data_IF_333520004623
#
_entry.id   IF_333520004623
#
_cell.length_a   1.000
_cell.length_b   1.000
_cell.length_c   1.000
_cell.angle_alpha   90.00
_cell.angle_beta   90.00
_cell.angle_gamma   90.00
#
_symmetry.space_group_name_H-M   'P 1'
#
loop_
_entity.id
_entity.type
_entity.pdbx_description
1 polymer ?
#
# COMPACT_ATOMS: atom_id res chain seq x y z
N UNK A 1 -7.05 -18.14 -35.90
CA UNK A 1 -7.27 -17.50 -34.71
C UNK A 1 -8.23 -16.02 -35.43
N UNK A 2 -9.20 -15.92 -34.60
CA UNK A 2 -10.43 -14.97 -35.36
C UNK A 2 -9.79 -13.58 -35.76
N UNK A 3 -9.40 -12.97 -34.42
CA UNK A 3 -8.70 -11.84 -34.69
C UNK A 3 -6.93 -12.35 -34.87
N UNK A 4 -6.21 -11.46 -35.71
CA UNK A 4 -4.88 -11.72 -35.74
C UNK A 4 -4.08 -11.21 -34.70
N UNK A 5 -2.97 -12.08 -34.62
CA UNK A 5 -1.87 -11.18 -33.14
C UNK A 5 -1.33 -10.42 -33.20
N UNK A 6 -1.44 -9.84 -34.19
CA UNK A 6 -0.79 -8.45 -34.52
C UNK A 6 -1.99 -7.03 -34.32
N UNK A 7 -2.96 -7.27 -34.52
CA UNK A 7 -4.13 -6.60 -34.62
C UNK A 7 -5.41 -6.53 -33.28
N UNK A 8 -5.66 -5.76 -32.96
CA UNK A 8 -7.22 -5.67 -31.68
C UNK A 8 -8.29 -5.69 -32.26
N UNK A 9 -8.20 -5.57 -33.48
CA UNK A 9 -9.53 -5.91 -34.73
C UNK A 9 -9.33 -6.08 -35.87
N UNK A 10 -10.29 -6.89 -36.38
CA UNK A 10 -10.57 -7.69 -37.55
C UNK A 10 -11.88 -6.81 -38.38
N UNK A 11 -11.76 -6.34 -39.49
CA UNK A 11 -13.02 -6.89 -40.71
C UNK A 11 -13.97 -7.74 -40.54
N UNK A 12 -14.99 -8.14 -40.72
CA UNK A 12 -15.69 -8.93 -40.98
C UNK A 12 -15.79 -9.46 -42.25
N UNK A 13 -15.23 -8.27 -42.86
CA UNK A 13 -15.27 -8.76 -44.49
C UNK A 13 -13.57 -9.40 -44.93
N UNK A 14 -12.63 -8.85 -44.03
CA UNK A 14 -11.36 -9.76 -43.68
C UNK A 14 -11.70 -10.97 -43.45
N UNK A 15 -13.04 -11.95 -42.06
CA UNK A 15 -12.83 -12.83 -42.01
C UNK A 15 -13.87 -13.55 -43.44
N UNK A 16 -14.28 -13.16 -44.02
CA UNK A 16 -14.84 -13.47 -45.46
C UNK A 16 -14.04 -14.49 -46.27
N UNK A 17 -12.87 -12.90 -46.89
CA UNK A 17 -11.75 -13.37 -47.90
C UNK A 17 -10.63 -14.43 -47.04
N UNK A 18 -10.54 -14.60 -45.91
CA UNK A 18 -9.53 -15.46 -45.11
C UNK A 18 -10.69 -17.03 -45.27
N UNK A 19 -11.77 -16.64 -46.18
CA UNK A 19 -12.14 -18.37 -45.98
C UNK A 19 -13.12 -18.35 -44.42
N UNK A 20 -13.24 -17.80 -43.47
CA UNK A 20 -14.15 -17.95 -42.18
C UNK A 20 -15.29 -17.80 -42.57
N UNK A 21 -16.31 -18.75 -43.29
CA UNK A 21 -17.36 -18.55 -43.89
C UNK A 21 -17.71 -20.20 -44.41
N UNK A 22 -19.72 -20.35 -44.64
CA UNK A 22 -19.60 -21.50 -45.59
C UNK A 22 -21.13 -20.88 -46.54
N UNK A 23 -21.06 -21.45 -47.52
CA UNK A 23 -22.15 -20.95 -47.95
C UNK A 23 -22.51 -22.38 -48.58
N UNK A 24 -23.80 -23.20 -48.86
CA UNK A 24 -24.43 -24.60 -48.93
C UNK A 24 -25.23 -24.22 -50.40
N UNK A 25 -25.74 -23.57 -51.05
CA UNK A 25 -26.54 -23.11 -52.40
C UNK A 25 -25.56 -22.77 -52.97
N UNK A 26 -24.58 -21.90 -52.92
CA UNK A 26 -23.44 -21.72 -53.75
C UNK A 26 -23.35 -20.30 -54.17
N UNK A 27 -24.71 -19.51 -53.39
CA UNK A 27 -25.04 -17.86 -54.02
C UNK A 27 -24.02 -16.93 -54.15
N UNK A 28 -23.21 -17.20 -52.83
CA UNK A 28 -21.99 -16.33 -52.45
C UNK A 28 -20.70 -16.68 -53.56
N UNK A 29 -20.53 -17.36 -53.82
CA UNK A 29 -18.97 -18.24 -54.79
C UNK A 29 -19.25 -17.31 -56.04
N UNK A 30 -17.76 -16.64 -56.27
CA UNK A 30 -16.94 -15.89 -57.03
C UNK A 30 -16.88 -14.73 -56.41
N UNK A 31 -15.78 -13.77 -57.39
CA UNK A 31 -14.86 -12.85 -56.78
C UNK A 31 -16.48 -11.39 -56.55
N UNK A 32 -16.34 -11.17 -55.23
CA UNK A 32 -17.12 -10.30 -54.44
C UNK A 32 -18.46 -11.02 -54.48
N UNK A 33 -18.63 -12.01 -54.32
CA UNK A 33 -20.39 -12.87 -54.30
C UNK A 33 -20.66 -12.67 -52.72
N UNK A 34 -19.86 -12.21 -51.81
CA UNK A 34 -20.44 -12.25 -50.77
C UNK A 34 -19.60 -10.84 -50.00
N UNK A 35 -20.41 -9.69 -49.20
CA UNK A 35 -19.30 -8.66 -48.29
C UNK A 35 -20.20 -8.78 -47.14
N UNK A 36 -19.67 -8.53 -46.19
CA UNK A 36 -20.05 -8.62 -44.94
C UNK A 36 -19.33 -6.89 -44.29
N UNK A 37 -20.64 -6.36 -43.63
CA UNK A 37 -20.21 -4.66 -42.45
C UNK A 37 -19.97 -5.58 -41.25
N UNK A 38 -18.96 -4.66 -40.46
CA UNK A 38 -18.79 -4.82 -38.81
C UNK A 38 -17.51 -5.47 -39.18
N UNK A 39 -17.17 -5.41 -37.34
CA UNK A 39 -15.58 -5.91 -37.14
C UNK A 39 -15.81 -6.80 -35.57
N UNK A 40 -14.41 -7.50 -35.45
CA UNK A 40 -14.43 -8.05 -34.25
C UNK A 40 -13.63 -7.38 -33.49
N UNK A 41 -13.26 -6.90 -32.39
CA UNK A 41 -12.25 -6.83 -31.45
C UNK A 41 -11.83 -7.45 -30.31
N UNK A 42 -11.09 -7.29 -30.03
CA UNK A 42 -10.54 -7.26 -28.49
C UNK A 42 -10.21 -6.43 -27.52
N UNK A 43 -9.76 -6.55 -26.41
CA UNK A 43 -9.15 -5.31 -25.18
C UNK A 43 -8.79 -6.50 -24.15
N UNK A 44 -7.32 -5.85 -24.49
CA UNK A 44 -7.19 -6.45 -22.53
C UNK A 44 -7.30 -5.35 -21.56
N UNK A 45 -7.25 -5.42 -20.32
CA UNK A 45 -6.88 -4.56 -19.14
C UNK A 45 -6.53 -5.59 -17.69
N UNK A 46 -5.40 -4.87 -16.78
CA UNK A 46 -5.43 -5.64 -15.83
C UNK A 46 -6.36 -5.23 -14.82
N UNK A 47 -6.03 -5.53 -12.75
CA UNK A 47 -7.11 -5.57 -12.24
C UNK A 47 -7.15 -4.17 -12.02
N UNK A 48 -6.51 -2.89 -12.33
CA UNK A 48 -6.27 -1.41 -11.97
C UNK A 48 -6.92 -1.22 -13.12
N UNK A 49 -7.58 -1.50 -14.27
CA UNK A 49 -8.30 -1.33 -15.29
C UNK A 49 -7.38 -0.68 -16.60
N UNK A 50 -5.44 -0.55 -16.20
CA UNK A 50 -4.61 -0.51 -17.07
C UNK A 50 -4.98 -0.82 -18.36
N UNK A 51 -4.83 -0.96 -19.76
CA UNK A 51 -4.59 -1.30 -20.90
C UNK A 51 -3.22 -2.40 -20.66
N UNK A 52 -3.22 -3.11 -21.22
CA UNK A 52 -2.14 -3.75 -21.30
C UNK A 52 -2.14 -4.83 -23.16
N UNK A 53 -0.87 -4.48 -23.44
CA UNK A 53 -0.16 -5.46 -24.67
C UNK A 53 -0.67 -6.47 -24.33
N UNK A 54 -0.98 -7.35 -25.93
CA UNK A 54 -1.21 -9.03 -26.01
C UNK A 54 0.56 -9.17 -25.90
N UNK A 55 1.72 -9.05 -26.15
CA UNK A 55 2.70 -9.10 -25.85
C UNK A 55 3.45 -8.85 -24.06
N UNK A 56 2.40 -8.11 -23.62
CA UNK A 56 3.26 -7.80 -22.36
C UNK A 56 3.38 -9.09 -21.43
N UNK A 57 4.20 -8.74 -21.03
CA UNK A 57 4.48 -10.04 -19.55
C UNK A 57 3.57 -9.78 -18.19
N UNK A 58 2.48 -10.76 -18.09
CA UNK A 58 1.71 -10.97 -17.21
C UNK A 58 2.21 -11.02 -15.61
N UNK A 59 1.90 -10.29 -14.68
CA UNK A 59 1.91 -10.16 -13.55
C UNK A 59 1.23 -11.02 -12.34
N UNK A 60 1.11 -11.69 -11.96
CA UNK A 60 -0.16 -11.86 -10.79
C UNK A 60 -0.40 -10.83 -9.75
N UNK A 61 0.47 -9.92 -9.34
CA UNK A 61 -0.09 -8.50 -8.63
C UNK A 61 -1.15 -7.83 -9.06
N UNK A 62 -1.60 -7.60 -10.63
CA UNK A 62 -2.17 -7.14 -11.55
C UNK A 62 -3.01 -7.82 -12.13
N UNK A 63 -3.66 -9.16 -11.88
CA UNK A 63 -4.33 -10.42 -11.99
C UNK A 63 -5.64 -9.71 -10.67
N UNK A 64 -6.68 -9.89 -11.59
CA UNK A 64 -7.40 -10.68 -12.93
C UNK A 64 -7.17 -9.81 -13.74
N UNK A 65 -6.55 -10.25 -15.04
CA UNK A 65 -6.62 -9.53 -16.15
C UNK A 65 -7.98 -9.67 -16.92
N UNK A 66 -8.58 -9.57 -17.56
CA UNK A 66 -9.48 -8.42 -18.43
C UNK A 66 -9.82 -8.85 -19.35
N UNK A 67 -10.01 -9.58 -20.54
CA UNK A 67 -10.11 -10.09 -22.17
C UNK A 67 -11.22 -9.50 -22.59
N UNK A 68 -11.60 -8.45 -23.10
CA UNK A 68 -13.14 -8.13 -23.51
C UNK A 68 -12.93 -8.39 -24.78
N UNK A 69 -14.07 -9.72 -25.48
CA UNK A 69 -14.64 -9.65 -27.03
C UNK A 69 -15.42 -9.30 -27.51
N UNK A 70 -15.55 -8.13 -28.31
CA UNK A 70 -16.61 -7.31 -28.96
C UNK A 70 -17.01 -7.68 -30.48
N UNK A 71 -17.84 -7.99 -30.75
CA UNK A 71 -18.44 -8.07 -32.11
C UNK A 71 -19.48 -6.81 -32.51
N UNK A 72 -18.85 -5.84 -33.60
CA UNK A 72 -20.06 -4.82 -33.86
C UNK A 72 -21.19 -5.74 -34.25
N UNK A 73 -22.44 -5.26 -34.60
CA UNK A 73 -23.60 -5.57 -35.11
C UNK A 73 -23.08 -5.23 -36.91
N UNK A 74 -23.88 -5.78 -37.92
CA UNK A 74 -23.76 -5.81 -39.33
C UNK A 74 -24.09 -6.38 -39.91
N UNK A 75 -24.20 -6.77 -40.90
CA UNK A 75 -25.13 -7.75 -42.07
C UNK A 75 -24.02 -8.26 -42.97
N UNK A 76 -24.54 -9.99 -43.33
CA UNK A 76 -23.77 -10.28 -44.75
C UNK A 76 -24.48 -10.49 -45.60
N UNK A 77 -24.25 -9.81 -46.72
CA UNK A 77 -24.54 -10.11 -48.01
C UNK A 77 -24.07 -10.81 -49.39
N UNK A 78 -25.25 -11.47 -49.88
CA UNK A 78 -24.72 -11.96 -51.01
C UNK A 78 -24.92 -12.16 -52.13
N UNK A 79 -24.65 -12.04 -53.50
CA UNK A 79 -25.09 -11.47 -54.55
C UNK A 79 -26.25 -12.17 -55.30
N UNK A 80 -26.68 -12.98 -54.74
CA UNK A 80 -27.67 -14.02 -55.33
C UNK A 80 -28.47 -14.65 -53.97
N UNK A 81 -29.41 -15.77 -54.05
CA UNK A 81 -30.37 -15.66 -53.03
C UNK A 81 -31.07 -14.94 -52.56
N UNK A 82 -32.35 -15.50 -51.82
CA UNK A 82 -33.59 -15.17 -51.34
C UNK A 82 -34.15 -15.99 -50.02
N UNK A 83 -34.11 -14.94 -48.63
CA UNK A 83 -33.27 -13.40 -48.52
C UNK A 83 -31.81 -13.52 -48.81
N UNK A 84 -31.20 -12.64 -49.62
CA UNK A 84 -29.55 -12.04 -50.25
C UNK A 84 -29.03 -11.51 -48.95
N UNK A 85 -29.73 -11.52 -47.26
CA UNK A 85 -29.52 -10.15 -46.61
C UNK A 85 -29.84 -11.55 -45.30
N UNK A 86 -28.29 -11.52 -44.20
CA UNK A 86 -28.69 -11.78 -43.08
C UNK A 86 -28.08 -10.95 -41.91
N UNK A 87 -28.66 -9.94 -41.25
CA UNK A 87 -28.46 -9.27 -40.03
C UNK A 87 -27.75 -9.71 -39.01
N UNK A 88 -26.95 -9.63 -38.15
CA UNK A 88 -26.25 -9.84 -36.85
C UNK A 88 -26.39 -8.69 -35.78
N UNK A 89 -26.81 -9.07 -34.77
CA UNK A 89 -26.78 -7.90 -33.66
C UNK A 89 -25.01 -8.33 -32.77
N UNK A 90 -24.81 -6.75 -32.21
CA UNK A 90 -23.57 -6.58 -31.61
C UNK A 90 -23.71 -7.69 -30.30
N UNK A 91 -22.45 -8.16 -29.76
CA UNK A 91 -22.24 -9.01 -28.83
C UNK A 91 -20.75 -8.29 -28.14
N UNK A 92 -20.67 -8.54 -26.95
CA UNK A 92 -19.66 -8.48 -26.04
C UNK A 92 -19.78 -9.44 -24.65
N UNK A 93 -18.13 -10.61 -24.70
CA UNK A 93 -17.84 -11.19 -23.76
C UNK A 93 -16.85 -11.10 -22.98
N UNK A 94 -16.95 -11.43 -21.65
CA UNK A 94 -15.69 -10.80 -21.21
C UNK A 94 -15.30 -12.19 -20.50
N UNK A 95 -14.18 -12.37 -20.51
CA UNK A 95 -12.84 -13.28 -19.67
C UNK A 95 -11.97 -12.75 -19.12
N UNK A 96 -11.78 -13.27 -17.84
CA UNK A 96 -11.21 -13.00 -16.89
C UNK A 96 -9.73 -14.33 -16.87
N UNK A 97 -8.68 -13.28 -16.87
CA UNK A 97 -7.64 -14.45 -16.92
C UNK A 97 -6.49 -14.17 -15.06
N UNK A 98 -6.23 -15.30 -14.62
CA UNK A 98 -4.98 -15.29 -13.53
C UNK A 98 -4.12 -15.76 -13.53
N UNK A 99 -2.94 -15.27 -14.31
CA UNK A 99 -1.25 -16.05 -14.34
C UNK A 99 -1.05 -16.73 -13.49
N UNK A 100 -0.58 -17.73 -13.66
CA UNK A 100 0.06 -18.81 -12.37
C UNK A 100 1.73 -18.36 -13.11
N UNK A 101 2.47 -17.74 -11.81
CA UNK A 101 4.09 -17.79 -11.85
C UNK A 101 4.41 -17.71 -10.02
N UNK A 102 2.91 -18.87 -9.45
CA UNK A 102 3.98 -19.08 -8.11
C UNK A 102 2.74 -17.77 -7.58
N UNK A 103 2.79 -17.84 -5.91
CA UNK A 103 2.53 -17.15 -5.20
C UNK A 103 3.52 -15.97 -4.51
N UNK A 104 2.44 -14.81 -4.22
CA UNK A 104 3.51 -13.60 -4.22
C UNK A 104 2.93 -12.58 -3.30
N UNK A 105 3.89 -11.87 -2.76
CA UNK A 105 3.41 -10.63 -1.52
C UNK A 105 3.51 -9.44 -2.51
N UNK A 106 2.57 -8.85 -2.80
CA UNK A 106 2.54 -7.97 -4.04
C UNK A 106 2.64 -6.54 -3.15
N UNK A 107 1.64 -5.83 -2.35
CA UNK A 107 1.94 -4.83 -1.72
C UNK A 107 2.04 -5.33 0.13
N UNK A 108 2.35 -3.96 0.64
CA UNK A 108 1.83 -4.18 1.90
C UNK A 108 1.34 -3.10 2.65
N UNK A 109 0.23 -2.89 3.23
CA UNK A 109 -1.24 -1.76 3.32
C UNK A 109 -0.87 -1.55 4.93
N UNK A 110 -0.12 -0.43 5.50
CA UNK A 110 -0.52 -0.06 6.66
C UNK A 110 -1.49 0.99 6.38
N UNK A 111 -2.04 1.79 7.74
CA UNK A 111 -2.54 3.29 7.02
C UNK A 111 -2.52 3.67 5.99
N UNK A 112 -3.27 4.09 5.35
CA UNK A 112 -3.27 4.43 4.12
C UNK A 112 -4.21 6.12 3.99
N UNK A 113 -4.34 6.80 4.89
CA UNK A 113 -5.13 8.03 5.35
C UNK A 113 -4.84 9.10 4.32
N UNK A 114 -5.29 9.14 3.21
CA UNK A 114 -4.97 10.21 2.17
C UNK A 114 -4.02 11.41 1.93
N UNK A 115 -2.97 10.87 1.93
CA UNK A 115 -1.70 11.69 1.47
C UNK A 115 -1.89 12.24 0.15
N UNK A 116 -2.90 13.35 0.27
CA UNK A 116 -3.70 13.87 -1.31
C UNK A 116 -2.27 14.59 -1.93
N UNK A 117 -1.00 14.39 -2.12
CA UNK A 117 0.22 14.92 -2.54
C UNK A 117 1.09 13.69 -3.20
N UNK A 118 1.26 14.18 -4.53
CA UNK A 118 2.08 13.75 -5.28
C UNK A 118 2.99 13.58 -5.51
N UNK A 119 4.52 13.02 -5.87
CA UNK A 119 4.19 11.30 -5.50
C UNK A 119 4.04 10.90 -4.42
N UNK A 120 3.63 9.78 -4.48
CA UNK A 120 3.80 9.16 -3.61
C UNK A 120 4.46 7.99 -3.28
N UNK A 121 5.00 7.38 -2.47
CA UNK A 121 5.40 5.91 -2.69
C UNK A 121 4.37 4.67 -2.14
N UNK A 122 2.75 5.28 -1.72
CA UNK A 122 2.07 3.90 -1.64
C UNK A 122 0.92 4.27 -3.00
N UNK A 123 0.93 3.06 -3.20
CA UNK A 123 -0.74 2.78 -4.03
C UNK A 123 -1.87 3.21 -2.95
N UNK A 124 -2.74 3.49 -3.62
CA UNK A 124 -4.10 3.89 -2.70
C UNK A 124 -4.75 2.63 -2.74
N UNK A 125 -5.32 2.79 -1.34
CA UNK A 125 -5.75 0.78 -1.00
C UNK A 125 -5.17 -0.06 -0.73
N UNK A 126 -3.73 -0.37 -1.38
CA UNK A 126 -2.90 -0.95 -1.39
C UNK A 126 -1.49 -1.16 -0.84
N UNK A 127 -1.06 -0.23 -0.52
CA UNK A 127 0.38 0.37 0.43
C UNK A 127 1.21 0.32 -0.59
N UNK A 128 2.25 0.14 0.48
CA UNK A 128 3.63 0.04 -0.28
C UNK A 128 3.91 -1.43 -1.27
N UNK A 129 4.49 -0.93 -2.62
CA UNK A 129 4.87 -1.88 -3.55
C UNK A 129 6.22 -3.09 -2.92
N UNK A 130 6.18 -4.13 -2.42
CA UNK A 130 7.17 -5.06 -2.16
C UNK A 130 8.15 -4.94 -3.21
N UNK A 131 9.39 -3.96 -3.00
CA UNK A 131 10.76 -3.93 -3.26
C UNK A 131 11.66 -4.86 -4.05
N UNK A 132 11.76 -6.40 -2.89
CA UNK A 132 12.28 -7.44 -2.90
C UNK A 132 12.31 -8.48 -2.06
N UNK A 133 12.38 -9.42 -2.60
CA UNK A 133 12.02 -10.62 -1.73
C UNK A 133 13.34 -11.71 -1.57
N UNK A 134 14.17 -10.44 -1.59
CA UNK A 134 15.90 -11.32 -1.53
C UNK A 134 16.21 -10.92 -0.07
N UNK A 135 16.97 -11.58 0.55
CA UNK A 135 17.15 -11.07 1.82
C UNK A 135 18.46 -9.90 2.23
N UNK A 136 19.22 -9.87 1.24
CA UNK A 136 20.08 -8.81 0.93
C UNK A 136 19.48 -7.46 0.79
N UNK A 137 18.55 -7.25 0.14
CA UNK A 137 17.53 -6.15 -0.27
C UNK A 137 15.84 -6.05 0.93
N UNK A 138 16.18 -6.25 1.72
CA UNK A 138 14.78 -5.90 2.88
C UNK A 138 15.24 -4.79 3.28
N UNK A 139 16.03 -4.26 3.39
CA UNK A 139 16.70 -2.88 3.72
C UNK A 139 15.59 -1.71 2.84
N UNK A 140 15.49 -2.14 1.50
CA UNK A 140 14.17 -1.64 0.85
C UNK A 140 13.07 -1.17 1.13
N UNK A 141 12.19 -2.48 1.96
CA UNK A 141 10.68 -2.80 2.02
C UNK A 141 10.64 -1.92 3.49
N UNK A 142 9.12 -1.96 3.61
CA UNK A 142 8.76 -1.19 4.56
C UNK A 142 8.81 -2.57 5.14
N UNK A 143 8.73 -2.05 6.67
CA UNK A 143 8.95 -0.87 7.48
C UNK A 143 10.43 -0.81 7.87
N UNK A 144 10.84 0.35 7.84
CA UNK A 144 11.82 0.87 8.41
C UNK A 144 11.93 1.32 10.09
N UNK A 145 10.85 1.91 9.91
CA UNK A 145 10.30 2.35 11.49
C UNK A 145 9.43 0.93 12.54
N UNK A 146 9.30 1.27 13.60
CA UNK A 146 8.41 0.72 13.89
C UNK A 146 7.77 0.83 15.33
N UNK A 147 6.65 0.27 15.78
CA UNK A 147 6.56 0.63 17.57
C UNK A 147 5.51 -0.37 18.13
N UNK A 148 5.25 -0.66 19.36
CA UNK A 148 4.46 -1.49 19.96
C UNK A 148 2.88 -1.12 19.40
N UNK A 149 2.11 -2.58 19.30
CA UNK A 149 1.20 -2.33 18.44
C UNK A 149 0.68 -2.08 17.32
N UNK A 150 1.81 -1.38 16.49
CA UNK A 150 1.74 -0.87 15.25
C UNK A 150 1.82 -2.31 14.13
N UNK A 151 0.40 -2.15 13.26
CA UNK A 151 0.69 -3.82 12.25
C UNK A 151 0.19 -3.61 10.87
N UNK A 152 0.39 -4.27 9.89
CA UNK A 152 0.54 -4.14 8.45
C UNK A 152 0.11 -5.00 7.42
N UNK A 153 -1.11 -5.08 6.94
CA UNK A 153 -1.44 -6.30 6.02
C UNK A 153 -0.59 -6.62 4.73
N UNK A 154 -0.55 -8.44 5.05
CA UNK A 154 -0.09 -8.37 3.40
C UNK A 154 -0.77 -8.49 2.21
N UNK A 155 -0.81 -8.54 1.21
CA UNK A 155 -1.93 -8.45 0.16
C UNK A 155 -0.72 -9.46 -0.86
N UNK A 156 -1.57 -10.48 -0.22
CA UNK A 156 -1.32 -11.89 -1.27
C UNK A 156 -1.76 -12.20 -2.02
N UNK A 157 -1.04 -12.49 -3.15
CA UNK A 157 -1.91 -13.09 -4.87
C UNK A 157 -1.20 -14.75 -5.56
N UNK A 158 -2.39 -15.18 -6.00
CA UNK A 158 -1.41 -16.67 -6.63
C UNK A 158 -1.56 -17.45 -5.45
N UNK A 159 -1.77 -17.45 -4.39
CA UNK A 159 -2.08 -18.95 -3.38
C UNK A 159 -3.52 -17.97 -2.39
N UNK A 160 -4.51 -18.93 -1.87
CA UNK A 160 -5.35 -18.64 -0.60
C UNK A 160 -4.87 -18.60 0.89
N UNK A 161 -4.94 -17.17 0.90
CA UNK A 161 -4.20 -16.96 1.82
C UNK A 161 -4.22 -17.49 3.23
N UNK A 162 -5.77 -17.94 3.71
CA UNK A 162 -6.00 -18.47 4.50
C UNK A 162 -5.62 -20.03 4.68
N UNK A 163 -4.80 -20.40 3.50
CA UNK A 163 -4.01 -21.72 4.02
C UNK A 163 -3.11 -21.71 4.47
N UNK A 164 -2.09 -20.06 4.46
CA UNK A 164 -0.86 -20.28 4.76
C UNK A 164 -0.48 -20.38 6.33
N UNK A 165 0.26 -20.87 6.83
CA UNK A 165 0.64 -20.83 8.06
C UNK A 165 1.96 -20.42 7.99
N UNK A 166 1.79 -19.39 9.31
CA UNK A 166 3.37 -18.86 9.66
C UNK A 166 3.66 -19.30 10.95
N UNK A 167 5.26 -18.40 11.45
CA UNK A 167 6.26 -18.48 12.69
C UNK A 167 6.33 -17.02 12.93
N UNK A 168 6.22 -16.91 14.13
CA UNK A 168 6.26 -15.08 14.50
C UNK A 168 8.04 -15.38 14.35
N UNK A 169 8.55 -14.36 14.51
CA UNK A 169 10.18 -13.72 14.35
C UNK A 169 10.50 -12.62 15.51
N UNK A 170 10.97 -13.43 16.65
CA UNK A 170 11.55 -11.94 17.05
C UNK A 170 13.22 -12.08 17.63
N UNK A 171 13.61 -10.46 17.17
CA UNK A 171 14.86 -10.41 17.01
C UNK A 171 14.66 -8.87 17.70
N UNK A 172 16.01 -8.86 18.32
CA UNK A 172 16.23 -7.56 19.29
C UNK A 172 15.94 -7.37 20.11
N UNK A 173 14.48 -7.95 21.03
CA UNK A 173 13.68 -7.69 21.89
C UNK A 173 12.27 -7.00 21.12
N UNK A 174 11.92 -7.10 19.68
CA UNK A 174 10.69 -6.72 18.87
C UNK A 174 10.76 -8.66 18.32
N UNK A 175 9.34 -8.89 18.12
CA UNK A 175 8.05 -9.67 17.59
C UNK A 175 7.33 -9.21 16.59
N UNK A 176 7.56 -9.83 14.92
CA UNK A 176 6.82 -9.85 14.40
C UNK A 176 5.55 -11.47 14.42
N UNK A 177 4.57 -10.93 14.44
CA UNK A 177 3.51 -11.92 14.56
C UNK A 177 2.48 -11.96 13.08
N UNK A 178 2.20 -12.95 12.53
CA UNK A 178 1.33 -13.10 11.61
C UNK A 178 0.36 -14.09 11.67
N UNK A 179 -0.99 -12.83 11.52
CA UNK A 179 -2.39 -13.64 12.11
C UNK A 179 -3.47 -13.59 10.52
N UNK A 180 -4.24 -14.25 10.56
CA UNK A 180 -5.16 -14.12 9.52
C UNK A 180 -6.65 -13.93 10.08
N UNK A 181 -7.09 -12.53 10.22
CA UNK A 181 -8.26 -12.01 11.06
C UNK A 181 -8.93 -11.30 10.34
N UNK A 182 -9.90 -10.76 10.96
CA UNK A 182 -10.86 -9.71 10.42
C UNK A 182 -10.72 -8.76 10.74
N UNK A 183 -10.28 -7.19 9.68
CA UNK A 183 -10.26 -6.23 10.75
C UNK A 183 -11.09 -5.28 11.37
N UNK A 184 -10.85 -4.91 12.73
CA UNK A 184 -12.20 -4.82 13.37
C UNK A 184 -13.48 -3.96 12.63
N UNK A 185 -14.45 -4.09 13.38
CA UNK A 185 -15.47 -3.58 12.63
C UNK A 185 -16.23 -2.51 13.69
N UNK A 186 -16.80 -1.20 13.25
CA UNK A 186 -17.05 -0.13 13.76
C UNK A 186 -15.93 0.27 14.89
N UNK A 187 -15.70 1.54 14.50
CA UNK A 187 -15.03 2.62 15.92
C UNK A 187 -13.36 2.57 14.62
N UNK A 188 -12.62 3.56 15.09
CA UNK A 188 -11.79 4.29 14.32
C UNK A 188 -10.79 3.09 14.26
N UNK A 189 -10.37 2.07 14.76
CA UNK A 189 -9.11 0.75 14.61
C UNK A 189 -9.12 0.35 13.20
N UNK A 190 -8.45 -0.23 12.45
CA UNK A 190 -8.81 0.06 10.93
C UNK A 190 -9.29 0.72 9.90
N UNK A 191 -10.15 2.28 10.64
CA UNK A 191 -10.69 2.87 9.62
C UNK A 191 -9.96 3.52 8.32
N UNK A 192 -9.60 2.81 7.47
CA UNK A 192 -8.53 3.14 6.70
C UNK A 192 -8.83 1.74 5.29
N UNK A 193 -9.53 1.12 6.03
CA UNK A 193 -10.05 -0.16 5.23
C UNK A 193 -11.26 0.65 5.13
N UNK A 194 -11.50 0.53 3.59
CA UNK A 194 -13.01 0.32 3.04
C UNK A 194 -14.11 -0.61 3.65
N UNK A 195 -15.22 -0.27 4.45
CA UNK A 195 -16.53 -1.03 4.74
C UNK A 195 -16.29 -2.46 3.81
N UNK A 196 -16.53 -2.43 2.21
CA UNK A 196 -16.27 -3.69 1.32
C UNK A 196 -15.33 -4.86 2.19
N UNK A 197 -14.19 -4.22 1.75
CA UNK A 197 -13.02 -5.09 2.60
C UNK A 197 -12.39 -5.21 3.99
N UNK A 198 -13.47 -4.72 4.95
CA UNK A 198 -13.52 -4.48 5.96
C UNK A 198 -14.39 -5.74 6.40
N UNK A 199 -15.58 -6.44 5.48
CA UNK A 199 -16.14 -7.97 5.53
C UNK A 199 -14.92 -8.85 5.04
N UNK A 200 -13.85 -9.04 4.24
CA UNK A 200 -12.84 -10.07 3.81
C UNK A 200 -11.82 -9.81 5.10
N UNK A 201 -10.97 -11.18 5.19
CA UNK A 201 -9.77 -11.09 5.99
C UNK A 201 -8.37 -10.48 5.27
N UNK A 202 -7.72 -10.30 6.36
CA UNK A 202 -6.57 -9.74 6.11
C UNK A 202 -5.27 -10.84 6.51
N UNK A 203 -4.33 -10.87 6.08
CA UNK A 203 -2.95 -11.46 7.24
C UNK A 203 -1.82 -10.43 7.04
N UNK A 204 -2.43 -10.02 8.68
CA UNK A 204 -1.61 -9.07 9.44
C UNK A 204 -0.28 -9.60 10.12
N UNK A 205 0.30 -8.59 9.96
CA UNK A 205 1.69 -8.54 10.50
C UNK A 205 1.44 -7.30 11.82
N UNK A 206 1.61 -8.07 12.51
CA UNK A 206 1.80 -7.00 13.94
C UNK A 206 3.26 -6.96 14.95
N UNK A 207 4.05 -6.01 15.15
CA UNK A 207 4.83 -5.92 15.75
C UNK A 207 4.65 -5.70 17.24
N UNK A 208 5.40 -6.54 18.18
CA UNK A 208 5.35 -6.06 19.78
C UNK A 208 6.65 -5.98 20.02
N UNK A 209 6.88 -5.41 21.13
CA UNK A 209 8.23 -4.65 21.78
C UNK A 209 8.06 -3.77 22.76
N UNK A 210 9.21 -3.53 23.13
CA UNK A 210 9.80 -2.32 24.51
C UNK A 210 8.00 -1.41 23.83
N UNK A 211 7.43 -1.04 25.17
CA UNK A 211 6.58 -0.17 25.22
C UNK A 211 7.01 0.32 26.91
N UNK A 212 6.68 1.91 27.08
CA UNK A 212 6.52 2.42 28.32
C UNK A 212 5.20 1.43 29.10
N UNK A 213 5.53 1.42 30.71
CA UNK A 213 4.63 0.96 31.56
C UNK A 213 3.19 2.49 32.12
N UNK A 214 2.26 1.74 32.37
CA UNK A 214 1.56 2.77 32.92
C UNK A 214 2.25 4.05 34.00
N UNK A 215 3.04 3.25 34.99
CA UNK A 215 3.89 3.78 35.79
C UNK A 215 4.95 4.59 35.11
N UNK A 216 5.59 4.19 33.81
CA UNK A 216 6.51 5.19 33.27
C UNK A 216 5.85 5.93 32.79
N UNK A 217 4.69 5.74 32.35
CA UNK A 217 4.41 7.42 31.65
C UNK A 217 3.92 8.07 32.49
N UNK A 218 3.52 7.98 33.54
CA UNK A 218 3.00 8.90 34.74
C UNK A 218 3.82 9.34 35.44
N UNK A 219 4.95 8.95 35.43
CA UNK A 219 6.18 9.39 35.95
C UNK A 219 6.89 10.27 35.22
N UNK A 220 7.66 11.50 36.23
CA UNK A 220 8.55 12.46 35.29
C UNK A 220 9.63 12.08 35.39
N UNK A 221 10.08 11.12 36.08
CA UNK A 221 11.35 10.31 36.42
C UNK A 221 11.12 8.61 36.01
N UNK A 222 10.75 8.14 34.77
CA UNK A 222 10.54 7.09 34.74
C UNK A 222 11.97 6.05 35.14
N UNK A 223 12.10 4.94 35.22
CA UNK A 223 12.87 3.63 35.24
C UNK A 223 13.15 3.60 33.30
N UNK A 224 14.27 3.47 33.52
CA UNK A 224 14.76 2.74 32.39
C UNK A 224 14.04 2.01 31.52
N UNK A 225 14.14 2.26 30.31
CA UNK A 225 13.13 0.73 29.41
C UNK A 225 14.03 0.46 28.57
N UNK A 226 13.73 -1.18 28.69
CA UNK A 226 15.00 -2.01 27.46
C UNK A 226 15.08 -1.58 26.03
N UNK A 227 16.04 -0.65 25.76
CA UNK A 227 16.43 -0.42 24.00
C UNK A 227 16.73 -1.87 23.46
N UNK A 228 15.94 -1.65 22.04
CA UNK A 228 16.00 -3.30 21.25
C UNK A 228 17.53 -3.26 20.53
N UNK A 229 18.17 -4.11 20.05
CA UNK A 229 18.97 -3.92 19.34
C UNK A 229 18.77 -3.65 17.96
N UNK A 230 19.24 -2.53 17.60
CA UNK A 230 18.94 -2.51 16.02
C UNK A 230 19.71 -1.94 15.25
N UNK A 231 20.16 -1.91 13.71
CA UNK A 231 18.55 -2.71 12.81
C UNK A 231 18.37 -4.31 12.92
N UNK A 232 17.35 -4.51 13.02
CA UNK A 232 17.43 -6.27 12.86
C UNK A 232 16.93 -6.62 11.85
N UNK A 233 16.84 -7.21 10.73
CA UNK A 233 16.23 -7.98 9.75
C UNK A 233 14.74 -9.16 9.97
N UNK A 234 14.16 -9.23 9.35
CA UNK A 234 12.59 -9.98 9.56
C UNK A 234 12.73 -10.35 8.57
N UNK A 235 12.46 -12.18 8.50
CA UNK A 235 12.48 -12.91 7.36
C UNK A 235 10.70 -13.71 7.90
N UNK A 236 9.59 -13.38 7.07
CA UNK A 236 8.45 -13.67 7.59
C UNK A 236 8.24 -14.88 6.01
N UNK A 237 8.06 -16.10 6.67
CA UNK A 237 7.54 -17.28 5.56
C UNK A 237 6.26 -18.02 6.20
N UNK A 238 5.43 -17.79 4.73
CA UNK A 238 4.26 -18.16 4.83
C UNK A 238 4.10 -19.58 3.97
N UNK A 239 3.55 -20.90 4.64
CA UNK A 239 3.94 -21.64 3.87
C UNK A 239 2.23 -22.72 3.73
N UNK A 240 1.49 -23.27 2.47
CA UNK A 240 0.70 -24.11 2.69
C UNK A 240 0.97 -25.50 2.54
N UNK A 241 -0.05 -26.60 2.68
CA UNK A 241 0.24 -27.97 2.38
C UNK A 241 0.35 -28.59 1.07
N UNK A 242 0.22 -27.96 0.42
CA UNK A 242 0.78 -28.09 -1.44
C UNK A 242 2.23 -27.28 -1.72
N UNK A 243 2.76 -27.49 -0.50
CA UNK A 243 4.21 -26.82 -0.47
C UNK A 243 4.31 -25.61 -1.37
N UNK A 244 3.84 -24.73 -1.13
CA UNK A 244 3.70 -22.89 -1.47
C UNK A 244 4.51 -22.47 -0.76
N UNK A 245 4.93 -21.47 -0.91
CA UNK A 245 5.85 -20.79 0.30
C UNK A 245 5.87 -19.02 -0.03
N UNK A 246 5.35 -18.34 0.71
CA UNK A 246 5.69 -16.97 0.33
C UNK A 246 6.45 -16.16 1.35
N UNK A 247 7.29 -15.11 0.80
CA UNK A 247 8.38 -14.65 1.59
C UNK A 247 7.98 -13.27 1.88
N UNK A 248 8.10 -12.44 2.90
CA UNK A 248 8.24 -10.82 2.97
C UNK A 248 9.91 -10.50 4.21
N UNK A 249 10.23 -9.86 4.08
CA UNK A 249 11.60 -9.53 4.58
C UNK A 249 11.69 -8.22 4.87
N UNK A 250 11.70 -7.50 6.14
CA UNK A 250 11.84 -5.96 6.47
C UNK A 250 12.76 -5.93 7.63
N UNK A 251 13.63 -4.42 7.06
CA UNK A 251 14.85 -4.14 8.59
C UNK A 251 14.25 -2.82 9.24
N UNK A 252 14.01 -3.54 10.51
CA UNK A 252 13.95 -2.66 11.54
C UNK A 252 14.93 -1.74 11.84
N UNK A 253 14.97 -0.10 11.75
CA UNK A 253 16.34 0.59 12.08
C UNK A 253 16.11 1.45 12.89
N UNK A 254 14.95 1.67 13.28
CA UNK A 254 14.68 2.55 14.30
C UNK A 254 13.37 2.27 15.07
N UNK A 255 12.95 2.26 16.56
CA UNK A 255 12.02 1.95 17.21
C UNK A 255 11.23 3.46 18.13
N UNK A 256 10.29 3.22 18.29
CA UNK A 256 9.36 4.31 18.82
C UNK A 256 9.01 4.13 19.74
N UNK A 257 8.99 4.92 20.91
CA UNK A 257 7.55 4.53 22.69
C UNK A 257 7.14 5.62 22.14
N UNK A 258 5.93 5.87 23.09
CA UNK A 258 5.20 6.98 23.86
C UNK A 258 5.06 6.90 25.12
N UNK A 259 4.61 8.51 25.16
CA UNK A 259 3.94 8.47 26.85
C UNK A 259 2.68 8.58 27.02
N UNK A 260 1.86 7.36 26.46
CA UNK A 260 0.22 7.60 26.77
C UNK A 260 -0.33 8.59 26.37
N UNK A 261 -1.48 8.78 26.91
CA UNK A 261 -1.93 9.77 26.76
C UNK A 261 -1.87 10.96 27.68
N UNK A 262 -0.67 11.07 28.46
CA UNK A 262 0.22 12.15 28.85
C UNK A 262 0.94 13.33 28.24
N UNK A 263 -0.55 14.19 28.51
CA UNK A 263 -0.58 15.54 27.66
C UNK A 263 0.27 16.21 28.41
N UNK A 264 1.41 17.05 27.73
CA UNK A 264 2.89 17.96 29.00
C UNK A 264 3.10 18.88 28.01
N UNK A 265 3.82 19.88 28.55
CA UNK A 265 4.61 20.78 28.15
C UNK A 265 5.90 19.99 27.56
N UNK A 266 6.69 21.25 26.51
CA UNK A 266 7.84 20.88 25.76
C UNK A 266 8.79 20.29 26.87
N UNK A 267 8.97 21.28 27.87
CA UNK A 267 10.17 21.19 28.81
C UNK A 267 10.42 20.11 29.95
N UNK A 268 8.91 19.41 29.79
CA UNK A 268 8.62 18.53 30.75
C UNK A 268 8.55 16.73 30.00
N UNK A 269 8.45 16.90 28.50
CA UNK A 269 8.75 15.96 27.58
C UNK A 269 9.59 15.13 27.24
N UNK A 270 10.52 16.28 26.38
CA UNK A 270 11.85 15.89 26.23
C UNK A 270 12.90 15.53 27.12
N UNK A 271 12.67 15.52 28.47
CA UNK A 271 13.66 15.15 29.57
C UNK A 271 13.45 13.42 29.76
N UNK A 272 11.55 13.51 29.30
CA UNK A 272 11.38 12.32 29.97
C UNK A 272 12.02 11.22 29.07
N UNK A 273 12.13 11.16 27.52
CA UNK A 273 12.51 10.25 26.75
C UNK A 273 13.94 9.88 27.03
N UNK A 274 14.91 10.97 27.48
CA UNK A 274 16.16 10.87 27.84
C UNK A 274 16.37 9.49 29.70
N UNK A 275 15.28 10.02 30.11
CA UNK A 275 15.65 9.46 31.77
C UNK A 275 14.79 7.60 31.21
N UNK A 276 14.13 7.57 30.20
CA UNK A 276 13.25 6.41 29.66
C UNK A 276 14.66 5.50 29.20
N UNK A 277 16.00 5.97 28.71
CA UNK A 277 16.95 5.34 28.08
C UNK A 277 16.48 5.55 26.90
N UNK A 278 15.65 6.42 26.28
CA UNK A 278 15.60 7.17 24.64
C UNK A 278 16.09 8.41 24.40
N UNK A 279 16.12 9.12 22.82
CA UNK A 279 16.02 10.46 23.23
C UNK A 279 14.32 10.87 22.31
N UNK A 280 13.94 12.25 22.29
CA UNK A 280 13.29 12.89 21.75
C UNK A 280 13.78 13.06 20.34
N UNK A 281 12.09 12.86 19.65
CA UNK A 281 12.76 12.28 17.80
C UNK A 281 13.00 14.06 17.94
N UNK A 282 14.08 14.06 16.67
CA UNK A 282 13.70 15.19 15.84
C UNK A 282 12.46 15.35 14.30
N UNK A 283 12.75 16.42 13.75
CA UNK A 283 11.62 16.46 12.62
C UNK A 283 11.61 15.58 11.57
N UNK A 284 13.10 15.28 11.42
CA UNK A 284 13.89 14.04 10.46
C UNK A 284 12.92 12.74 10.62
N UNK A 285 13.01 12.57 11.94
CA UNK A 285 12.87 11.39 12.44
C UNK A 285 11.25 10.83 12.34
N UNK A 286 10.52 12.21 12.49
CA UNK A 286 9.33 11.49 11.90
C UNK A 286 8.24 12.26 10.82
N UNK A 287 9.03 13.29 9.81
CA UNK A 287 8.29 13.73 8.65
C UNK A 287 9.27 13.72 7.48
N UNK A 288 8.80 14.23 6.42
CA UNK A 288 9.99 14.59 5.19
C UNK A 288 9.35 15.90 4.68
N UNK A 289 8.39 16.36 5.69
CA UNK A 289 7.78 17.99 5.25
C UNK A 289 9.38 18.88 4.99
N UNK A 290 8.80 19.65 3.83
CA UNK A 290 9.87 20.70 3.46
C UNK A 290 9.53 22.11 4.05
N UNK A 291 10.92 22.62 4.96
CA UNK A 291 10.89 23.84 4.76
C UNK A 291 10.40 25.09 3.96
N UNK A 292 10.25 26.10 3.83
CA UNK A 292 10.32 27.39 3.47
C UNK A 292 9.35 26.92 1.93
N UNK A 293 8.72 25.99 1.52
CA UNK A 293 7.89 25.68 0.55
C UNK A 293 6.37 26.10 1.28
N UNK A 294 6.00 26.81 2.40
CA UNK A 294 4.77 27.65 2.82
C UNK A 294 5.47 28.29 4.02
N UNK A 295 4.78 29.32 4.13
CA UNK A 295 5.14 30.96 4.71
C UNK A 295 4.80 30.40 6.35
N UNK A 296 3.82 28.89 6.68
CA UNK A 296 3.16 28.58 7.89
C UNK A 296 4.63 27.27 8.64
N UNK A 297 5.79 26.84 7.87
CA UNK A 297 6.83 26.07 8.32
C UNK A 297 8.29 26.56 7.13
N UNK A 298 8.62 28.08 7.25
CA UNK A 298 10.03 28.57 7.46
C UNK A 298 10.79 27.71 7.57
N UNK A 299 12.13 27.84 6.71
CA UNK A 299 13.23 27.49 7.26
C UNK A 299 13.80 28.09 8.28
N UNK A 300 14.24 27.28 9.22
CA UNK A 300 14.89 28.20 10.30
C UNK A 300 16.27 27.07 10.86
N UNK A 301 17.38 27.77 10.74
CA UNK A 301 18.32 27.11 11.57
C UNK A 301 18.45 25.81 10.65
N UNK A 302 18.25 25.75 9.49
CA UNK A 302 18.39 24.09 8.64
C UNK A 302 17.53 22.70 9.24
N UNK A 303 16.83 23.22 10.11
CA UNK A 303 15.87 22.42 10.59
C UNK A 303 14.70 22.12 9.70
N UNK A 304 15.09 20.67 8.99
CA UNK A 304 14.11 20.35 8.01
C UNK A 304 13.69 18.98 7.82
N UNK A 305 12.38 18.32 7.00
CA UNK A 305 12.22 16.74 7.28
C UNK A 305 12.92 15.90 6.26
N UNK A 306 12.96 14.72 6.68
CA UNK A 306 13.80 13.85 6.31
C UNK A 306 13.56 13.87 4.56
N UNK A 307 14.31 13.13 4.12
CA UNK A 307 14.82 12.42 2.67
C UNK A 307 14.21 11.36 1.93
N UNK A 308 13.27 10.99 1.05
CA UNK A 308 13.24 11.94 -0.03
C UNK A 308 12.25 13.05 0.25
N UNK A 309 12.30 14.56 0.14
CA UNK A 309 11.49 15.52 0.64
C UNK A 309 10.25 15.79 0.06
N UNK A 310 8.89 16.05 0.62
CA UNK A 310 7.50 16.43 0.35
C UNK A 310 7.44 17.51 -0.89
N UNK A 311 8.54 18.39 -0.53
CA UNK A 311 8.25 19.66 -1.08
C UNK A 311 6.96 20.42 -0.26
N UNK A 312 6.27 19.94 0.52
CA UNK A 312 5.54 20.80 1.15
C UNK A 312 5.67 20.60 2.80
N UNK A 313 4.58 21.38 3.27
CA UNK A 313 4.77 21.41 4.72
C UNK A 313 4.06 20.07 5.33
N UNK A 314 3.47 19.24 4.82
CA UNK A 314 3.12 18.01 4.57
C UNK A 314 3.73 17.06 4.22
N UNK A 315 3.48 15.57 5.09
CA UNK A 315 4.41 14.68 4.50
C UNK A 315 3.82 13.87 3.25
N UNK A 316 4.88 13.51 2.49
CA UNK A 316 4.26 12.54 1.30
C UNK A 316 4.72 11.12 2.19
N UNK A 317 3.65 9.82 1.56
CA UNK A 317 4.54 8.39 2.18
C UNK A 317 5.60 8.06 1.39
N UNK A 318 6.18 7.34 1.59
CA UNK A 318 7.52 6.99 1.72
C UNK A 318 8.28 6.04 2.67
N UNK A 319 8.76 5.15 2.41
CA UNK A 319 9.92 4.31 3.00
C UNK A 319 11.31 5.02 3.45
N UNK A 320 11.39 4.55 4.51
CA UNK A 320 12.81 5.35 5.34
C UNK A 320 12.69 6.60 5.21
N UNK A 321 11.75 7.55 5.11
CA UNK A 321 12.00 9.20 5.03
C UNK A 321 10.88 9.85 6.79
N UNK A 322 10.90 9.16 7.73
CA UNK A 322 10.37 9.17 8.85
C UNK A 322 9.15 8.52 9.33
N UNK A 323 8.97 8.36 10.57
CA UNK A 323 7.57 7.83 11.01
C UNK A 323 6.30 7.71 10.33
N UNK A 324 6.05 8.75 10.66
CA UNK A 324 4.60 9.21 9.77
C UNK A 324 4.79 8.69 8.30
N UNK A 325 5.64 9.15 7.64
CA UNK A 325 6.01 8.79 5.87
C UNK A 325 5.94 7.27 5.86
N UNK A 326 6.06 6.05 7.00
CA UNK A 326 5.72 4.69 7.00
C UNK A 326 4.24 4.40 7.53
N UNK A 327 3.88 4.88 8.49
CA UNK A 327 2.97 4.66 9.09
C UNK A 327 1.51 5.29 9.05
N UNK A 328 1.65 6.13 8.44
CA UNK A 328 0.45 8.03 8.28
C UNK A 328 -0.11 8.04 9.81
N UNK A 329 -1.63 8.28 9.91
CA UNK A 329 -2.16 8.23 11.20
C UNK A 329 -2.17 7.10 12.19
N UNK A 330 -1.79 6.77 13.01
CA UNK A 330 -0.80 6.21 13.63
C UNK A 330 -2.44 5.84 15.11
N UNK A 331 -3.48 6.89 14.78
CA UNK A 331 -4.36 6.56 15.89
C UNK A 331 -4.97 5.76 15.43
N UNK A 332 -5.50 5.31 13.72
CA UNK A 332 -6.48 4.61 13.50
C UNK A 332 -5.93 3.03 13.61
N UNK A 333 -4.56 2.90 14.30
CA UNK A 333 -4.56 1.27 14.63
C UNK A 333 -4.92 0.72 15.83
N UNK A 334 -5.05 1.88 16.94
CA UNK A 334 -5.38 1.33 18.59
C UNK A 334 -7.42 1.41 18.22
N UNK A 335 -7.73 1.04 18.79
CA UNK A 335 -9.55 1.10 19.68
C UNK A 335 -9.36 2.26 20.57
N UNK A 336 -10.30 3.04 20.27
CA UNK A 336 -10.50 4.15 21.28
C UNK A 336 -10.80 3.85 22.89
N UNK A 337 -11.17 2.36 23.27
CA UNK A 337 -11.39 1.86 24.50
C UNK A 337 -9.65 1.98 24.86
N UNK A 338 -9.19 1.45 24.42
CA UNK A 338 -7.16 1.53 24.65
C UNK A 338 -6.65 2.79 24.09
N UNK A 339 -7.15 4.34 23.81
CA UNK A 339 -6.72 5.22 23.84
C UNK A 339 -5.79 5.52 24.99
N UNK A 340 -5.73 5.36 26.04
CA UNK A 340 -4.32 5.71 26.87
C UNK A 340 -3.39 4.74 26.85
N UNK A 341 -3.12 4.00 25.95
CA UNK A 341 -1.95 2.93 25.57
C UNK A 341 -1.45 3.28 23.80
N UNK A 342 -1.69 4.44 23.56
CA UNK A 342 -1.67 4.28 21.62
C UNK A 342 -0.43 5.40 21.59
N UNK A 343 -0.31 5.60 20.59
CA UNK A 343 0.26 6.42 19.77
C UNK A 343 -1.02 7.65 19.13
N UNK A 344 -0.17 8.66 19.28
CA UNK A 344 -0.94 10.24 18.98
C UNK A 344 -1.30 10.81 17.95
N UNK A 345 -1.96 11.31 17.09
CA UNK A 345 -1.98 11.72 15.80
C UNK A 345 -0.85 12.99 15.76
N UNK A 346 -0.60 13.37 17.51
CA UNK A 346 0.60 14.45 17.32
C UNK A 346 1.58 14.42 18.25
N UNK A 347 2.66 14.99 17.73
CA UNK A 347 3.82 14.70 18.96
C UNK A 347 4.82 16.01 18.88
N UNK A 348 5.72 16.50 19.84
CA UNK A 348 6.81 17.27 20.24
C UNK A 348 7.65 16.53 19.19
N UNK A 349 8.94 17.57 19.23
CA UNK A 349 10.38 17.33 18.14
C UNK A 349 10.79 18.10 19.53
N UNK A 350 12.33 17.65 19.44
CA UNK A 350 13.77 17.92 20.03
C UNK A 350 14.15 19.10 19.36
N UNK A 351 13.80 19.41 18.28
CA UNK A 351 14.46 20.59 17.52
C UNK A 351 13.90 22.19 17.95
N UNK A 352 14.62 23.25 18.41
CA UNK A 352 14.59 24.02 18.59
C UNK A 352 15.45 25.18 18.15
N UNK A 353 15.31 26.39 17.84
CA UNK A 353 15.79 27.31 17.19
C UNK A 353 16.42 28.12 18.49
N UNK A 354 17.36 29.30 18.01
CA UNK A 354 17.80 29.94 18.68
C UNK A 354 17.02 31.51 19.29
N UNK A 355 16.00 31.39 18.51
CA UNK A 355 14.50 32.45 18.81
C UNK A 355 13.31 31.98 19.82
N UNK A 356 13.79 30.85 20.46
CA UNK A 356 12.87 29.45 21.31
C UNK A 356 11.93 29.51 20.58
N UNK A 357 12.10 29.30 19.07
CA UNK A 357 10.50 28.56 18.51
C UNK A 357 10.91 26.93 18.53
N UNK A 358 10.07 26.18 18.43
CA UNK A 358 10.23 24.53 18.63
C UNK A 358 9.12 24.11 17.94
N UNK A 359 9.15 23.12 17.54
CA UNK A 359 8.14 22.22 16.47
C UNK A 359 7.32 21.08 16.94
N UNK A 360 6.31 21.04 16.53
CA UNK A 360 5.62 19.30 16.89
C UNK A 360 5.37 19.02 15.29
N UNK A 361 4.84 17.58 15.26
CA UNK A 361 4.60 17.11 14.21
C UNK A 361 2.96 16.14 14.58
N UNK A 362 2.03 16.45 13.47
CA UNK A 362 0.47 16.23 13.76
C UNK A 362 0.40 15.65 12.44
N UNK A 363 0.06 14.29 12.40
CA UNK A 363 -0.18 13.01 11.06
C UNK A 363 0.68 13.58 10.08
N UNK A 364 2.26 13.72 10.41
CA UNK A 364 3.14 13.84 9.24
C UNK A 364 3.41 15.54 8.95
N UNK A 365 2.17 16.24 9.08
CA UNK A 365 2.60 18.16 8.94
C UNK A 365 3.37 18.39 10.22
N UNK A 366 3.76 20.00 9.64
CA UNK A 366 4.66 20.23 10.49
C UNK A 366 4.23 21.56 11.15
N UNK A 367 3.82 22.24 12.82
CA UNK A 367 3.53 22.71 12.84
C UNK A 367 4.83 23.90 13.99
N UNK A 368 4.85 24.93 13.93
CA UNK A 368 5.45 25.52 14.69
C UNK A 368 4.97 26.11 15.92
N UNK A 369 5.71 26.25 17.30
CA UNK A 369 4.85 26.30 18.31
C UNK A 369 5.82 27.28 19.15
N UNK A 370 5.58 27.54 20.55
CA UNK A 370 6.38 28.65 21.61
C UNK A 370 6.15 27.70 22.58
N UNK A 371 5.86 26.38 23.52
CA UNK A 371 5.68 25.50 24.38
C UNK A 371 5.22 26.35 25.27
N UNK A 372 4.06 27.20 25.09
CA UNK A 372 2.96 27.49 26.09
C UNK A 372 1.87 26.71 25.52
N UNK A 373 1.71 25.62 24.87
CA UNK A 373 0.63 24.24 25.19
C UNK A 373 1.36 23.31 25.38
N UNK A 374 0.39 22.36 25.38
CA UNK A 374 0.68 20.79 26.05
C UNK A 374 0.51 20.05 24.57
N UNK A 375 1.32 19.10 24.57
CA UNK A 375 1.11 18.17 23.55
C UNK A 375 1.75 16.59 23.82
N UNK A 376 1.63 15.79 23.26
CA UNK A 376 2.25 14.70 23.40
C UNK A 376 3.57 14.30 22.70
N UNK A 377 4.20 12.85 23.26
CA UNK A 377 6.23 12.74 22.81
C UNK A 377 5.87 11.42 22.55
N UNK A 378 6.52 10.80 21.48
CA UNK A 378 7.44 10.43 21.18
C UNK A 378 8.67 9.69 21.39
N UNK A 379 9.40 9.04 22.06
CA UNK A 379 10.99 8.67 22.29
C UNK A 379 11.24 7.76 21.07
N UNK A 380 12.43 7.58 20.77
CA UNK A 380 13.09 7.02 19.65
C UNK A 380 14.48 6.40 19.72
N UNK A 381 14.87 5.56 19.33
CA UNK A 381 15.93 4.96 20.08
C UNK A 381 17.18 5.79 19.90
N UNK A 382 18.04 5.67 20.56
CA UNK A 382 19.60 6.70 20.51
C UNK A 382 20.03 6.99 18.97
#
# INVERSE_FOLDING_TARGET
>A
MVVPLSVNTVSLNDLITQGNWGDDDGDGQGTNGVTAMGSVSVSFTDADNNTVSRSDALDICKAPYKMTLSSTGGDLQTKYGLPNTRNFSSQTVTYYINPYSGPRICFVRPSTHSSSFEPSGMVPDKGFLVQSTSSSSYGLNFPTTGGDGLYFDLLIAGVDASQLTWSSVSRGGITATVSWRLPKQGGEEDAWIHDEDRSSYVTRVTLTGPRASDAQMQSDNPSPLTVPSLPQTFELVGRDSSGNEVKYGFVLRQWFVHRGNKWDYWSNQIPWCGRLGYRAPKMKDLTNAKCGSDDRFPCYDGIDGATPSSNTRYHTSYIGAGFFTEWDDVELYFDEMNYEMSFRSSTWTSDATDNDVIFSVSRGTVFLDDGSHRNYIYCTTP
#
